data_IF_379963789536
#
_entry.id   IF_379963789536
#
_cell.length_a   1.000
_cell.length_b   1.000
_cell.length_c   1.000
_cell.angle_alpha   90.00
_cell.angle_beta   90.00
_cell.angle_gamma   90.00
#
_symmetry.space_group_name_H-M   'P 1'
#
loop_
_entity.id
_entity.type
_entity.pdbx_description
1 polymer ?
#
# COMPACT_ATOMS: atom_id res chain seq x y z
N UNK A 1 -16.68 25.21 -16.42
CA UNK A 1 -17.30 23.54 -16.45
C UNK A 1 -15.76 23.51 -16.40
N UNK A 2 -14.68 23.08 -15.45
CA UNK A 2 -13.35 22.32 -15.53
C UNK A 2 -13.09 21.63 -14.57
N UNK A 3 -13.48 21.14 -13.74
CA UNK A 3 -13.14 20.24 -12.55
C UNK A 3 -13.22 18.99 -13.28
N UNK A 4 -14.22 18.24 -14.35
CA UNK A 4 -13.93 16.69 -14.33
C UNK A 4 -12.80 16.73 -15.61
N UNK A 5 -11.80 17.38 -16.13
CA UNK A 5 -10.71 17.03 -17.21
C UNK A 5 -9.82 16.82 -16.00
N UNK A 6 -9.61 16.98 -15.21
CA UNK A 6 -8.35 16.19 -13.96
C UNK A 6 -8.64 15.05 -14.06
N UNK A 7 -9.67 14.04 -13.26
CA UNK A 7 -10.18 13.26 -12.71
C UNK A 7 -9.83 12.14 -14.02
N UNK A 8 -10.40 12.68 -15.12
CA UNK A 8 -10.71 11.64 -16.61
C UNK A 8 -8.93 11.61 -16.93
N UNK A 9 -7.89 12.55 -16.49
CA UNK A 9 -6.68 12.39 -17.00
C UNK A 9 -6.23 11.16 -16.16
N UNK A 10 -6.45 11.83 -14.70
CA UNK A 10 -5.73 10.79 -13.96
C UNK A 10 -6.20 8.93 -13.83
N UNK A 11 -7.21 8.77 -14.55
CA UNK A 11 -8.03 7.61 -14.61
C UNK A 11 -7.58 6.86 -16.36
N UNK A 12 -7.24 7.68 -17.17
CA UNK A 12 -6.62 7.50 -18.50
C UNK A 12 -5.14 7.19 -17.45
N UNK A 13 -4.31 7.46 -16.85
CA UNK A 13 -2.98 7.63 -16.60
C UNK A 13 -2.80 6.20 -15.80
N UNK A 14 -3.54 5.70 -14.69
CA UNK A 14 -4.28 5.18 -14.03
C UNK A 14 -3.98 3.86 -15.41
N UNK A 15 -5.17 3.77 -16.16
CA UNK A 15 -5.63 2.69 -17.26
C UNK A 15 -4.37 2.48 -17.89
N UNK A 16 -3.60 3.10 -18.13
CA UNK A 16 -2.26 3.21 -19.24
C UNK A 16 -1.37 2.53 -18.24
N UNK A 17 -1.04 2.48 -17.33
CA UNK A 17 0.27 1.84 -16.18
C UNK A 17 -0.60 1.00 -15.30
N UNK A 18 -1.91 0.02 -15.77
CA UNK A 18 -2.13 -0.84 -15.25
C UNK A 18 -1.62 -2.19 -14.52
N UNK A 19 -0.61 -2.53 -15.09
CA UNK A 19 0.60 -3.38 -14.88
C UNK A 19 1.49 -2.76 -14.15
N UNK A 20 1.87 -1.91 -13.53
CA UNK A 20 2.66 -1.57 -12.37
C UNK A 20 1.01 -1.13 -11.09
N UNK A 21 -0.03 -0.74 -11.95
CA UNK A 21 -0.63 -0.17 -10.34
C UNK A 21 -1.31 -1.58 -9.97
N UNK A 22 -1.81 -2.75 -10.40
CA UNK A 22 -2.24 -3.95 -10.40
C UNK A 22 -1.37 -4.40 -9.14
N UNK A 23 -0.20 -4.78 -9.23
CA UNK A 23 0.57 -5.36 -8.35
C UNK A 23 0.90 -4.90 -7.32
N UNK A 24 0.72 -3.50 -7.31
CA UNK A 24 0.56 -2.66 -6.28
C UNK A 24 -0.31 -2.78 -5.45
N UNK A 25 -1.63 -2.27 -5.93
CA UNK A 25 -2.98 -2.21 -5.03
C UNK A 25 -2.76 -3.42 -4.25
N UNK A 26 -2.21 -5.09 -5.40
CA UNK A 26 -2.46 -6.25 -4.97
C UNK A 26 -2.10 -6.39 -3.21
N UNK A 27 -0.32 -6.09 -3.46
CA UNK A 27 0.42 -6.17 -2.37
C UNK A 27 0.15 -5.33 -1.60
N UNK A 28 -0.10 -4.05 -1.27
CA UNK A 28 -1.03 -3.21 -0.20
C UNK A 28 -2.01 -4.03 0.70
N UNK A 29 -3.11 -4.79 -0.53
CA UNK A 29 -3.94 -5.58 0.18
C UNK A 29 -3.51 -6.49 1.08
N UNK A 30 -2.68 -7.21 0.54
CA UNK A 30 -2.27 -9.27 1.29
C UNK A 30 -1.74 -8.14 2.35
N UNK A 31 -1.05 -7.02 2.45
CA UNK A 31 -0.56 -6.24 3.54
C UNK A 31 -1.37 -6.16 4.69
N UNK A 32 -2.58 -5.69 4.37
CA UNK A 32 -3.28 -5.51 5.28
C UNK A 32 -4.29 -6.14 5.69
N UNK A 33 -4.71 -7.14 4.80
CA UNK A 33 -5.36 -8.60 5.12
C UNK A 33 -4.55 -9.21 5.85
N UNK A 34 -3.27 -9.36 5.57
CA UNK A 34 -2.38 -10.39 7.07
C UNK A 34 -2.06 -9.53 8.46
N UNK A 35 -1.66 -8.46 8.05
CA UNK A 35 -1.45 -7.76 9.76
C UNK A 35 -2.96 -7.81 10.47
N UNK A 36 -4.21 -7.78 9.54
CA UNK A 36 -5.37 -7.84 10.28
C UNK A 36 -5.44 -9.08 10.74
N UNK A 37 -5.43 -10.27 10.43
CA UNK A 37 -5.62 -11.15 10.65
C UNK A 37 -4.81 -11.52 11.67
N UNK A 38 -3.69 -11.45 11.44
CA UNK A 38 -2.58 -11.21 12.65
C UNK A 38 -3.10 -10.64 14.24
N UNK A 39 -3.57 -9.78 13.61
CA UNK A 39 -3.77 -8.79 15.25
C UNK A 39 -5.39 -9.21 15.71
N UNK A 40 -6.39 -10.06 14.67
CA UNK A 40 -7.43 -10.65 15.47
C UNK A 40 -7.09 -11.71 16.00
N UNK A 41 -6.50 -12.46 15.55
CA UNK A 41 -5.93 -13.63 15.84
C UNK A 41 -4.98 -13.54 17.39
N UNK A 42 -4.33 -12.68 18.04
CA UNK A 42 -3.74 -12.15 18.78
C UNK A 42 -3.76 -11.72 19.86
N UNK A 43 -5.22 -10.78 19.70
CA UNK A 43 -6.46 -10.58 20.68
C UNK A 43 -7.76 -11.94 20.62
N UNK A 44 -7.78 -12.67 19.90
CA UNK A 44 -8.53 -13.59 20.54
C UNK A 44 -8.57 -14.83 21.77
N UNK A 45 -9.27 -14.46 22.60
CA UNK A 45 -8.84 -15.40 23.72
C UNK A 45 -8.92 -16.75 23.69
N UNK A 46 -9.80 -17.04 22.14
CA UNK A 46 -9.56 -18.62 21.83
C UNK A 46 -8.25 -19.28 21.65
N UNK A 47 -7.21 -18.32 21.36
CA UNK A 47 -5.82 -18.68 21.42
C UNK A 47 -5.60 -18.91 23.01
N UNK A 48 -5.91 -17.97 23.72
CA UNK A 48 -5.34 -17.80 25.31
C UNK A 48 -5.39 -18.66 26.24
N UNK A 49 -6.71 -19.71 25.70
CA UNK A 49 -7.39 -20.09 26.71
C UNK A 49 -6.72 -21.73 25.70
N UNK A 50 -6.07 -21.85 24.83
CA UNK A 50 -5.18 -23.26 24.49
C UNK A 50 -4.60 -23.99 25.84
N UNK A 51 -4.21 -24.79 26.50
CA UNK A 51 -3.00 -25.37 27.32
C UNK A 51 -0.98 -25.05 27.05
N UNK A 52 -1.45 -24.04 25.81
CA UNK A 52 0.12 -23.89 24.96
C UNK A 52 -0.22 -22.16 24.41
N UNK A 53 -0.98 -21.57 24.91
CA UNK A 53 -1.49 -20.41 24.56
C UNK A 53 -0.23 -19.24 24.71
N UNK A 54 0.25 -19.37 25.73
CA UNK A 54 1.07 -18.31 25.86
C UNK A 54 2.13 -17.93 25.37
N UNK A 55 2.68 -19.54 24.69
CA UNK A 55 4.00 -19.68 23.27
C UNK A 55 2.97 -19.03 22.11
N UNK A 56 1.78 -19.35 21.74
CA UNK A 56 1.19 -18.95 20.23
C UNK A 56 0.79 -17.47 20.71
N UNK A 57 0.29 -17.10 21.80
CA UNK A 57 0.48 -15.14 21.55
C UNK A 57 2.08 -14.94 21.74
N UNK A 58 2.98 -15.23 22.47
CA UNK A 58 4.22 -14.63 22.12
C UNK A 58 4.80 -14.34 20.84
N UNK A 59 4.48 -15.80 20.25
CA UNK A 59 4.93 -16.08 18.38
C UNK A 59 3.66 -15.06 17.42
N UNK A 60 2.80 -14.85 18.08
CA UNK A 60 1.65 -13.97 17.47
C UNK A 60 2.19 -12.36 18.00
N UNK A 61 2.63 -12.08 18.85
CA UNK A 61 3.65 -10.80 19.02
C UNK A 61 4.75 -9.94 18.40
N UNK A 62 5.02 -11.18 18.68
CA UNK A 62 6.35 -11.26 17.14
C UNK A 62 6.45 -11.16 15.92
N UNK A 63 5.17 -11.98 15.20
CA UNK A 63 5.07 -11.67 14.03
C UNK A 63 4.44 -10.57 13.50
N UNK A 64 3.47 -9.76 14.35
CA UNK A 64 2.72 -8.69 14.58
C UNK A 64 4.04 -7.54 14.47
N UNK A 65 5.15 -7.60 15.18
CA UNK A 65 6.15 -6.67 14.39
C UNK A 65 7.44 -6.91 13.19
N UNK A 66 7.33 -8.48 12.85
CA UNK A 66 8.11 -8.28 11.49
C UNK A 66 7.24 -8.27 10.58
N UNK A 67 5.73 -8.29 10.46
CA UNK A 67 4.66 -8.29 9.89
C UNK A 67 4.39 -6.14 9.31
N UNK A 68 4.50 -5.79 10.66
CA UNK A 68 4.67 -4.47 10.70
C UNK A 68 5.99 -3.54 9.33
N UNK A 69 7.40 -4.39 10.28
CA UNK A 69 8.44 -3.58 9.46
C UNK A 69 8.18 -4.19 8.10
N UNK A 70 8.24 -4.97 7.66
CA UNK A 70 7.93 -5.88 5.82
C UNK A 70 6.96 -4.18 5.33
N UNK A 71 5.49 -4.55 6.15
CA UNK A 71 4.41 -4.06 5.38
C UNK A 71 5.43 -2.38 5.36
N UNK A 72 6.08 -1.49 6.30
CA UNK A 72 6.26 -0.09 6.31
C UNK A 72 7.62 -0.64 4.65
N UNK A 73 8.55 -0.99 5.10
CA UNK A 73 9.19 -1.47 3.89
C UNK A 73 8.53 -1.83 2.45
N UNK A 74 7.76 -2.28 2.18
CA UNK A 74 6.90 -2.16 1.22
C UNK A 74 6.41 -0.85 1.02
N UNK A 75 5.59 -0.60 2.38
CA UNK A 75 4.76 0.58 1.68
C UNK A 75 6.06 1.80 0.87
N UNK A 76 7.05 1.97 1.95
CA UNK A 76 8.32 3.12 1.15
C UNK A 76 8.52 2.37 -0.25
N UNK A 77 8.71 1.37 -0.46
CA UNK A 77 9.14 0.92 -2.07
C UNK A 77 7.98 1.14 -2.81
N UNK A 78 7.13 0.98 -2.54
CA UNK A 78 5.85 1.31 -3.51
C UNK A 78 5.39 2.57 -3.73
N UNK A 79 6.07 3.70 -2.73
CA UNK A 79 5.39 4.87 -2.47
C UNK A 79 6.63 5.55 -3.67
N UNK A 80 8.17 5.18 -3.61
CA UNK A 80 9.12 5.45 -4.73
C UNK A 80 8.79 5.12 -5.76
N UNK A 81 8.53 4.10 -6.39
CA UNK A 81 7.86 3.53 -7.48
C UNK A 81 6.69 4.33 -7.85
N UNK A 82 5.72 4.62 -7.20
CA UNK A 82 4.79 5.50 -7.70
C UNK A 82 5.15 6.87 -7.95
N UNK A 83 6.29 7.59 -7.19
CA UNK A 83 6.77 9.02 -7.24
C UNK A 83 7.59 8.58 -8.30
N UNK A 84 8.21 7.85 -8.93
CA UNK A 84 9.53 7.51 -9.82
C UNK A 84 8.38 7.45 -11.66
N UNK A 85 7.36 6.65 -11.16
CA UNK A 85 6.33 6.61 -12.36
C UNK A 85 5.30 8.19 -12.70
N UNK A 86 5.09 8.81 -11.57
CA UNK A 86 4.71 10.26 -11.73
C UNK A 86 5.63 11.14 -12.01
N UNK A 87 6.96 11.46 -12.04
CA UNK A 87 8.13 11.64 -12.00
C UNK A 87 8.20 12.27 -13.79
N UNK A 88 8.09 11.28 -14.41
CA UNK A 88 8.45 11.11 -15.91
C UNK A 88 7.36 12.05 -16.39
N UNK A 89 5.99 11.75 -16.08
CA UNK A 89 4.55 12.24 -16.04
C UNK A 89 4.94 13.83 -15.78
N UNK A 90 5.30 14.51 -14.78
CA UNK A 90 5.63 16.13 -14.25
C UNK A 90 6.38 16.08 -15.06
N UNK A 91 7.97 15.68 -15.58
CA UNK A 91 8.69 16.12 -16.23
C UNK A 91 8.36 16.68 -18.07
N UNK A 92 7.74 15.75 -18.50
CA UNK A 92 7.02 15.90 -19.80
C UNK A 92 5.63 16.91 -19.21
N UNK A 93 4.79 17.03 -18.57
CA UNK A 93 3.95 18.39 -18.10
C UNK A 93 4.84 19.46 -18.01
N UNK A 94 6.28 19.30 -17.71
CA UNK A 94 7.11 20.63 -17.72
C UNK A 94 7.57 20.85 -18.94
N UNK A 95 7.85 20.21 -19.67
CA UNK A 95 8.27 20.51 -21.20
C UNK A 95 7.06 20.93 -22.06
N UNK A 96 5.93 20.94 -21.88
CA UNK A 96 5.09 21.42 -22.10
C UNK A 96 4.28 22.27 -21.73
N UNK A 97 4.73 22.88 -21.03
CA UNK A 97 4.69 24.43 -20.30
C UNK A 97 3.72 24.38 -19.01
N UNK A 98 3.08 23.45 -18.58
CA UNK A 98 1.92 22.95 -17.67
C UNK A 98 2.42 23.53 -16.11
N UNK A 99 3.12 24.78 -15.88
CA UNK A 99 3.81 24.55 -14.65
C UNK A 99 2.47 24.86 -13.93
N UNK A 100 3.11 24.37 -12.24
CA UNK A 100 2.22 24.35 -10.86
C UNK A 100 1.71 25.25 -10.34
N UNK A 101 1.50 26.53 -11.08
CA UNK A 101 1.20 27.66 -10.84
C UNK A 101 0.09 28.28 -11.51
N UNK A 102 -0.89 27.61 -12.47
CA UNK A 102 -1.93 28.14 -12.83
C UNK A 102 -3.16 27.10 -12.44
#
# INVERSE_FOLDING_TARGET
MKILFYPKLAFNGIKKNKRLYFPYLLTCSVMVMMMYITLYLARSESIANTPRGAWAQLCLWLGIIVISLFSLLFLFYSFSVLIKNRSRAFGLYNVLGMNKRN
#
